data_IF_992535016376
#
_entry.id   IF_992535016376
#
_cell.length_a   1.000
_cell.length_b   1.000
_cell.length_c   1.000
_cell.angle_alpha   90.00
_cell.angle_beta   90.00
_cell.angle_gamma   90.00
#
_symmetry.space_group_name_H-M   'P 1'
#
loop_
_entity.id
_entity.type
_entity.pdbx_description
1 polymer ?
#
# COMPACT_ATOMS: atom_id res chain seq x y z
N UNK A 1 -16.72 4.54 8.07
CA UNK A 1 -16.33 5.49 7.72
C UNK A 1 -14.97 5.46 7.97
N UNK A 2 -13.66 5.37 7.22
CA UNK A 2 -12.30 5.79 7.74
C UNK A 2 -11.68 5.58 6.60
N UNK A 3 -11.45 6.07 5.59
CA UNK A 3 -10.56 6.03 4.43
C UNK A 3 -9.81 7.39 4.96
N UNK A 4 -8.44 6.73 5.81
CA UNK A 4 -7.09 7.40 6.17
C UNK A 4 -6.04 7.25 5.62
N UNK A 5 -6.51 8.15 4.23
CA UNK A 5 -5.07 8.73 3.44
C UNK A 5 -5.39 9.91 2.67
N UNK A 6 -6.39 10.73 3.30
CA UNK A 6 -6.43 11.35 2.50
C UNK A 6 -6.12 13.19 3.10
N UNK A 7 -5.45 13.13 3.71
CA UNK A 7 -4.90 14.15 4.54
C UNK A 7 -2.81 14.04 4.17
N UNK A 8 -2.53 13.56 3.54
CA UNK A 8 -1.34 13.12 2.94
C UNK A 8 -1.33 12.77 1.28
N UNK A 9 -1.28 14.61 0.03
CA UNK A 9 -1.97 14.07 -0.99
C UNK A 9 -0.77 13.16 -1.83
N UNK A 10 -0.59 12.08 -1.20
CA UNK A 10 0.51 11.49 -2.48
C UNK A 10 -0.59 11.01 -3.67
N UNK A 11 0.29 11.74 -5.03
CA UNK A 11 -1.17 10.93 -5.76
C UNK A 11 0.28 10.02 -6.81
N UNK A 12 -0.08 8.86 -7.37
CA UNK A 12 0.30 7.54 -6.82
C UNK A 12 1.17 7.81 -8.66
N UNK A 13 0.85 9.08 -9.41
CA UNK A 13 1.28 9.43 -10.68
C UNK A 13 2.16 10.68 -10.37
N UNK A 14 2.53 10.84 -9.20
CA UNK A 14 3.23 12.27 -9.23
C UNK A 14 5.01 12.25 -9.12
N UNK A 15 4.99 10.87 -8.93
CA UNK A 15 6.38 10.28 -8.75
C UNK A 15 7.44 10.30 -7.28
N UNK A 16 6.27 10.29 -6.62
CA UNK A 16 7.52 10.06 -5.72
C UNK A 16 7.50 8.76 -5.06
N UNK A 17 7.33 7.57 -5.33
CA UNK A 17 7.61 6.20 -5.30
C UNK A 17 8.53 5.87 -6.78
N UNK A 18 10.16 5.84 -6.07
CA UNK A 18 11.08 5.84 -7.59
C UNK A 18 11.69 4.19 -6.96
N UNK A 19 12.16 3.36 -7.75
CA UNK A 19 13.54 2.70 -7.62
C UNK A 19 14.81 3.50 -7.23
N UNK A 20 15.23 2.89 -6.31
CA UNK A 20 16.85 3.76 -5.97
C UNK A 20 17.87 3.44 -7.16
N UNK A 21 17.43 2.67 -8.36
CA UNK A 21 18.37 2.92 -9.37
C UNK A 21 17.89 3.76 -10.39
N UNK A 22 16.38 4.01 -10.43
CA UNK A 22 15.57 5.15 -11.56
C UNK A 22 16.12 6.49 -11.94
N UNK A 23 16.42 7.04 -13.37
CA UNK A 23 16.84 7.95 -13.74
C UNK A 23 16.13 9.08 -13.28
N UNK A 24 16.64 10.33 -13.33
CA UNK A 24 15.72 11.52 -13.01
C UNK A 24 15.07 11.60 -14.28
N UNK A 25 13.45 12.02 -13.33
CA UNK A 25 12.22 12.34 -13.92
C UNK A 25 12.38 13.58 -14.74
N UNK A 26 12.35 13.23 -16.47
CA UNK A 26 12.37 13.79 -17.82
C UNK A 26 10.63 14.59 -17.80
N UNK A 27 11.44 15.65 -17.33
CA UNK A 27 9.83 16.85 -17.73
C UNK A 27 8.51 16.96 -16.74
N UNK A 28 8.01 17.87 -16.26
CA UNK A 28 6.94 18.52 -15.73
C UNK A 28 7.05 19.24 -14.23
N UNK A 29 6.14 19.16 -13.82
CA UNK A 29 6.10 20.37 -12.40
C UNK A 29 6.75 19.45 -11.29
N UNK A 30 7.85 19.69 -11.31
CA UNK A 30 8.56 18.98 -10.30
C UNK A 30 8.24 19.78 -8.71
N UNK A 31 7.67 19.07 -7.81
CA UNK A 31 6.81 19.20 -6.47
C UNK A 31 7.87 18.99 -5.77
N UNK A 32 8.65 20.15 -4.49
CA UNK A 32 9.92 19.54 -3.59
C UNK A 32 9.53 18.35 -2.76
N UNK A 33 10.45 17.77 -2.80
CA UNK A 33 10.43 16.48 -1.95
C UNK A 33 10.45 16.97 -0.41
N UNK A 34 8.99 16.62 0.45
CA UNK A 34 9.54 16.71 1.37
C UNK A 34 9.63 15.05 2.25
N UNK A 35 10.93 14.97 1.92
CA UNK A 35 11.69 13.66 2.28
C UNK A 35 11.40 13.79 3.95
N UNK A 36 10.02 12.67 4.41
CA UNK A 36 9.90 12.67 5.88
C UNK A 36 10.33 11.49 6.47
N UNK A 37 11.37 11.33 5.71
CA UNK A 37 12.46 9.57 5.74
C UNK A 37 11.84 8.22 5.73
N UNK A 38 10.46 8.31 5.87
CA UNK A 38 9.49 6.83 5.87
C UNK A 38 9.81 6.63 4.35
N UNK A 39 9.32 7.24 3.34
CA UNK A 39 9.11 7.32 2.32
C UNK A 39 10.22 6.68 1.33
N UNK A 40 11.42 6.38 2.02
CA UNK A 40 12.05 5.74 1.28
C UNK A 40 12.38 4.09 1.13
N UNK A 41 12.09 3.30 2.72
CA UNK A 41 11.80 2.27 2.85
C UNK A 41 10.22 1.72 2.50
N UNK A 42 9.30 2.25 2.20
CA UNK A 42 8.13 2.27 1.47
C UNK A 42 8.43 1.88 -0.15
N UNK A 43 9.62 2.83 -0.57
CA UNK A 43 9.77 2.80 -2.09
C UNK A 43 10.91 1.36 -2.33
N UNK A 44 11.66 1.17 -1.33
CA UNK A 44 12.37 -0.01 -1.66
C UNK A 44 11.21 -1.25 -1.45
N UNK A 45 10.50 -1.54 -0.42
CA UNK A 45 9.18 -2.56 -0.30
C UNK A 45 8.71 -2.49 -1.82
N UNK A 46 8.13 -1.81 -2.44
CA UNK A 46 7.52 -1.37 -3.66
C UNK A 46 8.71 -1.96 -4.50
N UNK A 47 9.58 -1.34 -4.38
CA UNK A 47 10.75 -1.85 -5.93
C UNK A 47 10.56 -3.45 -5.94
N UNK A 48 11.07 -4.13 -4.32
CA UNK A 48 11.06 -5.63 -4.74
C UNK A 48 10.26 -6.29 -4.72
N UNK A 49 8.99 -6.07 -4.65
CA UNK A 49 7.53 -6.03 -5.62
C UNK A 49 7.73 -6.23 -6.78
N UNK A 50 7.98 -5.14 -7.05
CA UNK A 50 7.88 -4.56 -8.54
C UNK A 50 8.92 -5.63 -9.72
N UNK A 51 9.75 -5.78 -8.78
CA UNK A 51 10.91 -6.48 -9.54
C UNK A 51 10.39 -8.25 -9.98
N UNK A 52 9.68 -8.72 -8.58
CA UNK A 52 8.83 -9.80 -8.58
C UNK A 52 8.21 -10.26 -9.66
N UNK A 53 6.81 -8.98 -10.11
CA UNK A 53 5.87 -8.71 -10.89
C UNK A 53 6.47 -8.76 -12.18
N UNK A 54 7.45 -8.20 -12.45
CA UNK A 54 7.73 -7.49 -13.77
C UNK A 54 7.10 -6.21 -14.05
N UNK A 55 6.77 -5.32 -13.24
CA UNK A 55 5.51 -4.51 -13.40
C UNK A 55 6.18 -3.45 -12.91
N UNK A 56 5.91 -1.84 -13.48
CA UNK A 56 6.56 -0.63 -12.92
C UNK A 56 5.70 -0.52 -11.32
N UNK A 57 6.88 0.16 -10.26
CA UNK A 57 6.61 0.52 -9.35
C UNK A 57 5.19 0.79 -8.91
N UNK A 58 5.31 2.32 -9.26
CA UNK A 58 3.92 2.72 -9.37
C UNK A 58 2.30 2.23 -10.04
N UNK A 59 2.57 0.51 -10.95
CA UNK A 59 1.46 -0.33 -11.24
C UNK A 59 1.58 -0.84 -9.18
N UNK A 60 2.36 -1.38 -9.42
CA UNK A 60 2.30 -2.58 -7.60
C UNK A 60 1.74 -1.34 -6.67
N UNK A 61 2.04 -0.14 -6.74
CA UNK A 61 1.43 1.12 -5.68
C UNK A 61 -0.43 1.17 -6.09
N UNK A 62 -0.14 1.41 -6.99
CA UNK A 62 -2.02 0.97 -7.48
C UNK A 62 -2.64 0.07 -7.04
N UNK A 63 -2.22 -1.31 -7.45
CA UNK A 63 -2.71 -2.82 -7.00
C UNK A 63 -3.02 -2.95 -5.08
N UNK A 64 -2.08 -2.44 -4.89
CA UNK A 64 -1.56 -2.07 -3.79
C UNK A 64 -2.95 -1.61 -2.58
N UNK A 65 -2.76 -0.87 -3.04
CA UNK A 65 -4.07 0.54 -2.93
C UNK A 65 -5.56 -0.07 -3.32
N UNK A 66 -5.71 -0.40 -4.10
CA UNK A 66 -6.99 -0.97 -4.44
C UNK A 66 -7.26 -2.06 -3.78
N UNK A 67 -6.44 -3.18 -3.06
CA UNK A 67 -6.84 -4.43 -3.14
C UNK A 67 -6.33 -4.72 -0.74
N UNK A 68 -6.00 -3.03 -0.42
CA UNK A 68 -5.65 -3.04 1.08
C UNK A 68 -7.18 -2.95 1.56
N UNK A 69 -7.82 -2.36 0.86
CA UNK A 69 -9.27 -2.12 1.36
C UNK A 69 -10.27 -2.00 0.67
N UNK A 70 -11.95 -2.28 0.77
CA UNK A 70 -12.58 -2.26 0.31
C UNK A 70 -13.18 -0.76 -0.53
N UNK A 71 -14.01 -0.42 -1.25
CA UNK A 71 -13.68 0.65 -1.78
C UNK A 71 -13.07 2.31 -2.18
N UNK A 72 -12.28 1.74 -2.34
CA UNK A 72 -10.81 2.43 -2.78
C UNK A 72 -10.76 3.13 -4.13
N UNK A 73 -10.77 4.10 -4.51
CA UNK A 73 -10.75 4.44 -6.07
C UNK A 73 -9.47 5.31 -6.03
N UNK A 74 -8.23 5.31 -6.40
CA UNK A 74 -6.91 5.90 -6.69
C UNK A 74 -7.23 6.64 -7.65
N UNK A 75 -6.85 7.78 -7.25
CA UNK A 75 -6.98 8.79 -8.55
C UNK A 75 -5.95 9.17 -9.08
N UNK A 76 -5.41 8.25 -10.90
CA UNK A 76 -4.73 8.39 -11.22
C UNK A 76 -4.50 9.86 -12.38
N UNK A 77 -3.44 10.43 -12.36
CA UNK A 77 -3.14 11.34 -12.92
C UNK A 77 -1.85 11.20 -14.36
N UNK A 78 -2.00 11.73 -15.10
CA UNK A 78 -0.64 11.54 -16.61
C UNK A 78 -1.55 12.47 -17.38
N UNK A 79 -0.50 12.84 -18.30
CA UNK A 79 -0.46 13.63 -19.46
C UNK A 79 0.16 12.90 -20.65
N UNK A 80 0.35 11.79 -20.26
CA UNK A 80 0.72 10.89 -21.35
C UNK A 80 0.43 9.61 -21.49
N UNK A 81 0.59 8.87 -22.66
CA UNK A 81 -0.81 7.96 -23.24
C UNK A 81 -0.32 6.76 -22.86
N UNK A 82 1.06 6.87 -22.47
CA UNK A 82 1.89 5.45 -21.43
C UNK A 82 1.41 5.55 -20.08
N UNK A 83 1.33 6.32 -19.91
CA UNK A 83 1.22 6.54 -18.09
C UNK A 83 -0.59 6.11 -17.86
N UNK A 84 -1.17 5.63 -19.00
CA UNK A 84 -2.85 5.45 -18.84
C UNK A 84 -2.46 4.03 -19.12
N UNK A 85 -1.97 3.58 -20.25
CA UNK A 85 -1.52 2.17 -20.31
C UNK A 85 -0.65 1.72 -19.21
N UNK A 86 -0.34 1.85 -18.29
CA UNK A 86 0.73 1.45 -17.03
C UNK A 86 -0.44 1.05 -15.88
N UNK A 87 -1.45 2.58 -15.90
CA UNK A 87 -2.27 2.33 -15.06
C UNK A 87 -3.16 1.10 -15.04
N UNK A 88 -3.75 1.19 -16.87
CA UNK A 88 -4.72 -0.27 -16.98
C UNK A 88 -4.22 -1.57 -16.42
N UNK A 89 -2.97 -1.73 -16.82
CA UNK A 89 -2.02 -3.00 -16.83
C UNK A 89 -2.20 -3.27 -15.48
N UNK A 90 -2.04 -2.05 -14.37
CA UNK A 90 -2.16 -2.45 -12.67
C UNK A 90 -3.35 -2.31 -12.13
N UNK A 91 -4.03 -2.47 -12.78
CA UNK A 91 -6.16 -2.80 -12.52
C UNK A 91 -5.98 -4.35 -12.79
N UNK A 92 -5.13 -5.38 -13.63
CA UNK A 92 -5.40 -6.15 -13.77
C UNK A 92 -4.08 -7.37 -12.59
N UNK A 93 -3.73 -6.54 -12.15
CA UNK A 93 -2.02 -7.52 -11.02
C UNK A 93 -3.26 -7.80 -9.96
N UNK A 94 -2.52 -8.79 -9.48
CA UNK A 94 -3.17 -9.47 -8.27
C UNK A 94 -1.60 -9.63 -7.35
N UNK A 95 -1.79 -9.05 -6.29
CA UNK A 95 -0.82 -9.59 -5.42
C UNK A 95 -1.26 -10.59 -4.33
N UNK A 96 0.53 -10.87 -4.07
CA UNK A 96 -0.12 -12.02 -3.23
C UNK A 96 0.08 -11.59 -1.57
N UNK A 97 -0.67 -11.82 -0.51
CA UNK A 97 -0.71 -11.70 0.84
C UNK A 97 0.91 -12.05 1.47
N UNK A 98 1.66 -12.29 1.51
CA UNK A 98 2.98 -11.76 0.91
C UNK A 98 3.62 -10.52 0.34
N UNK A 99 2.90 -10.08 -0.85
CA UNK A 99 3.21 -8.77 -1.10
C UNK A 99 3.11 -7.87 -0.33
N UNK A 100 1.58 -8.08 0.10
CA UNK A 100 0.80 -7.13 1.10
C UNK A 100 1.51 -6.87 2.29
N UNK A 101 1.94 -7.98 2.67
CA UNK A 101 2.17 -7.95 4.26
C UNK A 101 3.92 -7.28 3.81
N UNK A 102 4.56 -7.36 3.18
CA UNK A 102 6.24 -6.98 2.72
C UNK A 102 6.23 -5.04 2.88
N UNK A 103 5.17 -4.82 1.81
CA UNK A 103 4.71 -3.58 1.83
C UNK A 103 4.14 -2.78 2.85
N UNK A 104 3.21 -3.18 3.49
CA UNK A 104 3.07 -2.81 5.04
C UNK A 104 4.16 -2.94 6.21
N UNK A 105 5.21 -3.62 5.97
CA UNK A 105 5.92 -3.63 6.68
C UNK A 105 7.28 -2.66 7.23
N UNK A 106 7.07 -2.11 5.24
CA UNK A 106 8.08 -0.95 4.59
C UNK A 106 7.45 0.47 5.48
N UNK A 107 6.49 0.92 6.39
CA UNK A 107 5.90 1.74 6.94
C UNK A 107 5.53 1.26 8.62
N UNK A 108 6.70 2.50 9.04
CA UNK A 108 6.49 1.50 10.44
C UNK A 108 5.65 2.29 11.15
N UNK A 109 4.04 1.95 11.33
CA UNK A 109 3.08 2.91 12.13
C UNK A 109 3.05 2.23 13.29
N UNK A 110 3.14 3.21 14.19
CA UNK A 110 2.98 2.92 15.57
C UNK A 110 1.60 3.84 15.82
N UNK A 111 0.60 2.69 16.41
CA UNK A 111 -0.86 2.78 16.58
C UNK A 111 -0.86 3.28 17.91
N UNK A 112 0.18 3.19 18.96
CA UNK A 112 0.05 4.39 20.30
C UNK A 112 -0.64 3.06 21.57
N UNK A 113 -0.73 3.77 22.50
CA UNK A 113 -1.44 3.15 23.32
C UNK A 113 -2.70 3.20 23.36
N UNK A 114 -3.61 2.42 24.04
CA UNK A 114 -3.82 0.88 24.03
C UNK A 114 -3.39 0.00 23.03
N UNK A 115 -3.37 0.58 21.50
CA UNK A 115 -2.70 -0.56 20.27
C UNK A 115 -1.92 -1.46 21.00
N UNK A 116 -0.82 -0.58 21.38
CA UNK A 116 0.71 -1.42 21.51
C UNK A 116 0.62 -2.51 22.17
N UNK A 117 -0.02 -2.20 23.23
CA UNK A 117 0.01 -3.07 24.32
C UNK A 117 -0.96 -4.17 24.54
N UNK A 118 -2.08 -4.34 23.09
CA UNK A 118 -2.62 -5.35 23.01
C UNK A 118 -2.73 -6.53 21.90
N UNK A 119 -2.05 -5.23 20.74
CA UNK A 119 -1.02 -6.24 19.60
C UNK A 119 0.33 -5.81 19.56
N UNK A 120 1.15 -6.69 20.28
CA UNK A 120 2.63 -7.11 20.19
C UNK A 120 3.26 -7.24 19.16
N UNK A 121 2.17 -7.34 18.23
CA UNK A 121 2.93 -7.40 16.33
C UNK A 121 3.23 -6.31 16.11
N UNK A 122 2.69 -5.36 16.23
CA UNK A 122 2.80 -3.92 15.94
C UNK A 122 2.29 -4.18 14.26
N UNK A 123 1.16 -5.25 13.83
CA UNK A 123 0.63 -4.62 12.20
C UNK A 123 -1.26 -4.19 12.97
N UNK A 124 -1.84 -4.03 11.88
CA UNK A 124 -2.79 -3.23 12.26
C UNK A 124 -4.11 -4.78 12.56
N UNK A 125 -4.97 -4.73 13.46
CA UNK A 125 -5.39 -5.83 13.89
C UNK A 125 -6.59 -6.12 13.66
N UNK A 126 -6.71 -7.46 12.66
CA UNK A 126 -7.56 -7.71 11.51
C UNK A 126 -8.91 -8.09 12.20
N UNK A 127 -8.60 -8.89 13.31
CA UNK A 127 -9.56 -9.87 14.11
C UNK A 127 -8.95 -10.33 15.61
N UNK A 128 -9.99 -10.30 16.34
CA UNK A 128 -10.11 -10.61 18.04
C UNK A 128 -8.17 -11.55 18.29
N UNK A 129 -8.17 -12.48 17.32
CA UNK A 129 -7.00 -13.32 17.49
C UNK A 129 -6.00 -12.72 17.38
N UNK A 130 -5.68 -11.61 17.10
CA UNK A 130 -4.51 -10.24 16.65
C UNK A 130 -4.42 -9.75 18.01
N UNK A 131 -4.93 -9.52 18.89
CA UNK A 131 -5.62 -9.31 20.41
C UNK A 131 -4.14 -10.45 21.57
N UNK A 132 -3.53 -9.67 22.22
CA UNK A 132 -2.32 -10.85 22.37
C UNK A 132 -2.67 -11.42 23.90
N UNK A 133 -4.01 -11.02 24.27
CA UNK A 133 -4.93 -11.78 25.27
C UNK A 133 -5.70 -12.75 24.71
N UNK A 134 -6.34 -12.33 23.70
CA UNK A 134 -7.45 -13.26 23.26
C UNK A 134 -6.76 -14.30 22.81
N UNK A 135 -5.19 -14.33 21.77
CA UNK A 135 -5.42 -15.49 20.64
C UNK A 135 -5.12 -17.00 21.86
N UNK A 136 -5.00 -16.76 22.93
CA UNK A 136 -4.71 -18.16 24.23
C UNK A 136 -6.72 -18.25 24.41
N UNK A 137 -7.26 -17.67 24.33
CA UNK A 137 -8.73 -17.71 24.96
C UNK A 137 -9.64 -19.12 24.36
N UNK A 138 -9.53 -19.14 23.19
CA UNK A 138 -10.41 -20.04 22.15
C UNK A 138 -10.47 -19.63 20.90
N UNK A 139 -11.50 -20.03 20.01
CA UNK A 139 -11.73 -19.65 19.15
C UNK A 139 -12.91 -18.52 19.00
N UNK A 140 -12.96 -17.31 18.99
CA UNK A 140 -13.97 -16.69 18.28
C UNK A 140 -14.52 -16.34 16.90
N UNK A 141 -15.69 -16.57 17.18
CA UNK A 141 -16.76 -16.46 15.97
C UNK A 141 -16.76 -14.68 15.77
N UNK A 142 -16.58 -14.03 14.67
CA UNK A 142 -16.57 -12.28 14.47
C UNK A 142 -16.86 -12.43 12.62
N UNK A 143 -17.74 -11.14 12.81
CA UNK A 143 -17.82 -10.79 11.11
C UNK A 143 -16.53 -10.31 10.37
N UNK A 144 -15.93 -11.04 9.62
CA UNK A 144 -14.80 -10.38 8.57
C UNK A 144 -15.42 -9.00 8.13
N UNK A 145 -14.43 -8.06 8.21
CA UNK A 145 -14.79 -7.11 7.53
C UNK A 145 -14.76 -7.21 5.95
N UNK A 146 -15.79 -6.73 5.11
CA UNK A 146 -15.36 -7.14 3.85
C UNK A 146 -13.87 -6.55 3.20
N UNK A 147 -13.93 -7.42 2.26
CA UNK A 147 -12.95 -7.72 1.28
C UNK A 147 -12.68 -6.97 0.45
N UNK A 148 -11.19 -6.58 -0.21
CA UNK A 148 -11.15 -6.10 -1.38
C UNK A 148 -12.13 -6.62 -2.80
N UNK A 149 -12.34 -5.88 -3.31
CA UNK A 149 -13.09 -6.51 -5.20
C UNK A 149 -11.45 -6.66 -5.68
N UNK A 150 -11.28 -8.24 -5.72
CA UNK A 150 -9.88 -8.59 -6.87
C UNK A 150 -10.28 -8.49 -8.41
N UNK A 151 -9.13 -8.38 -9.44
CA UNK A 151 -9.32 -8.42 -10.14
C UNK A 151 -10.10 -9.51 -10.80
N UNK A 152 -10.68 -9.18 -11.59
CA UNK A 152 -11.48 -10.57 -12.73
C UNK A 152 -10.78 -10.65 -14.01
N UNK A 153 -10.22 -11.24 -14.38
CA UNK A 153 -8.96 -12.26 -15.13
C UNK A 153 -9.88 -12.75 -16.37
#
# INVERSE_FOLDING_TARGET
MRAWLFTRGVCVGSGYFRSPDAAPKEGGRQTPHVKTGREEQVSAALDAVAKRHQVPITSVALAYALQKAPYIFPMVGGNKVSHLQANVEALSLELTPEDVAEVDKGYDFDLGFPHNFLNLAGFMPQGPQHVSFLAGLGHFDYVEATAAIRPRK
#
